data_IF_637564261427
#
_entry.id   IF_637564261427
#
_cell.length_a   1.000
_cell.length_b   1.000
_cell.length_c   1.000
_cell.angle_alpha   90.00
_cell.angle_beta   90.00
_cell.angle_gamma   90.00
#
_symmetry.space_group_name_H-M   'P 1'
#
loop_
_entity.id
_entity.type
_entity.pdbx_description
1 polymer ?
2 non-polymer ?
3 non-polymer ?
4 non-polymer ?
5 water ?
#
# COMPACT_ATOMS: atom_id res chain seq x y z
N UNK A 17 18.94 23.45 -9.69
CA UNK A 17 19.51 24.32 -8.68
C UNK A 17 18.70 24.25 -7.39
N UNK A 18 17.59 25.01 -7.37
CA UNK A 18 16.70 24.96 -6.21
C UNK A 18 16.04 23.59 -6.07
N UNK A 19 15.85 22.87 -7.17
CA UNK A 19 15.31 21.51 -7.09
C UNK A 19 16.31 20.56 -6.45
N UNK A 20 17.61 20.85 -6.56
CA UNK A 20 18.61 19.99 -5.93
C UNK A 20 18.42 19.95 -4.43
N UNK A 21 17.90 21.02 -3.82
CA UNK A 21 17.65 21.03 -2.39
C UNK A 21 16.48 20.13 -2.04
N UNK A 22 15.44 20.13 -2.88
CA UNK A 22 14.31 19.24 -2.65
C UNK A 22 14.70 17.79 -2.88
N UNK A 23 15.44 17.52 -3.96
CA UNK A 23 15.76 16.14 -4.32
C UNK A 23 16.74 15.52 -3.33
N UNK A 24 17.55 16.33 -2.65
CA UNK A 24 18.46 15.78 -1.64
C UNK A 24 17.75 15.60 -0.30
N UNK A 25 16.87 16.53 0.06
CA UNK A 25 16.09 16.37 1.28
C UNK A 25 15.09 15.23 1.15
N UNK A 26 14.67 14.92 -0.08
CA UNK A 26 13.80 13.77 -0.30
C UNK A 26 14.49 12.46 0.02
N UNK A 27 15.81 12.38 -0.23
CA UNK A 27 16.54 11.15 0.06
C UNK A 27 16.57 10.88 1.56
N UNK A 28 16.88 11.90 2.37
CA UNK A 28 16.93 11.71 3.81
C UNK A 28 15.55 11.40 4.38
N UNK A 29 14.57 12.25 4.07
CA UNK A 29 13.21 12.04 4.57
C UNK A 29 12.67 10.68 4.16
N UNK A 30 13.20 10.10 3.08
CA UNK A 30 12.68 8.82 2.60
C UNK A 30 13.34 7.65 3.33
N UNK A 31 14.67 7.57 3.27
CA UNK A 31 15.37 6.47 3.92
C UNK A 31 15.22 6.52 5.43
N UNK A 32 15.36 7.71 6.02
CA UNK A 32 15.37 7.87 7.47
C UNK A 32 14.03 8.27 8.06
N UNK A 33 13.12 8.81 7.25
CA UNK A 33 11.82 9.23 7.73
C UNK A 33 11.79 10.71 8.05
N UNK A 34 10.56 11.24 8.13
CA UNK A 34 10.38 12.67 8.38
C UNK A 34 10.78 13.04 9.79
N UNK A 35 10.29 12.30 10.78
CA UNK A 35 10.60 12.62 12.18
C UNK A 35 12.08 12.38 12.47
N UNK A 36 12.67 11.34 11.87
CA UNK A 36 14.07 11.04 12.13
C UNK A 36 15.03 12.09 11.63
N UNK A 37 14.61 12.91 10.66
CA UNK A 37 15.45 13.94 10.08
C UNK A 37 15.06 15.30 10.62
N UNK A 38 16.04 16.15 10.87
CA UNK A 38 15.82 17.52 11.30
C UNK A 38 16.35 18.48 10.24
N UNK A 39 15.91 19.74 10.33
CA UNK A 39 16.40 20.75 9.40
C UNK A 39 17.92 20.88 9.45
N UNK A 40 18.54 20.47 10.55
CA UNK A 40 20.00 20.56 10.66
C UNK A 40 20.66 19.47 9.83
N UNK A 41 20.13 18.24 9.89
CA UNK A 41 20.71 17.14 9.11
C UNK A 41 20.61 17.41 7.62
N UNK A 42 19.62 18.19 7.19
CA UNK A 42 19.48 18.51 5.78
C UNK A 42 20.43 19.64 5.39
N UNK A 43 20.66 20.59 6.29
CA UNK A 43 21.64 21.64 6.00
C UNK A 43 23.03 21.04 5.81
N UNK A 44 23.41 20.09 6.68
CA UNK A 44 24.70 19.42 6.52
C UNK A 44 24.76 18.69 5.18
N UNK A 45 23.74 17.89 4.88
CA UNK A 45 23.70 17.17 3.61
C UNK A 45 23.78 18.11 2.41
N UNK A 46 23.51 19.39 2.60
CA UNK A 46 23.68 20.40 1.57
C UNK A 46 24.94 21.20 1.85
N UNK A 47 25.39 21.94 0.83
CA UNK A 47 26.52 22.85 0.99
C UNK A 47 26.16 24.10 1.75
N UNK A 48 24.91 24.27 2.15
CA UNK A 48 24.47 25.44 2.89
C UNK A 48 24.56 25.20 4.39
N UNK A 49 24.54 26.29 5.14
CA UNK A 49 24.53 26.22 6.60
C UNK A 49 23.08 26.17 7.09
N UNK A 50 22.93 25.91 8.39
CA UNK A 50 21.60 25.92 9.00
C UNK A 50 20.89 27.24 8.73
N UNK A 51 21.65 28.33 8.57
CA UNK A 51 21.05 29.62 8.27
C UNK A 51 20.71 29.76 6.79
N UNK A 52 21.61 29.33 5.91
CA UNK A 52 21.37 29.48 4.48
C UNK A 52 20.14 28.73 4.01
N UNK A 53 19.93 27.52 4.51
CA UNK A 53 18.79 26.72 4.08
C UNK A 53 17.47 27.40 4.42
N UNK A 54 17.37 27.98 5.63
CA UNK A 54 16.15 28.64 6.04
C UNK A 54 15.86 29.91 5.23
N UNK A 55 16.80 30.36 4.41
CA UNK A 55 16.54 31.50 3.54
C UNK A 55 15.77 31.09 2.30
N UNK A 56 15.97 29.85 1.82
CA UNK A 56 15.25 29.34 0.66
C UNK A 56 13.91 28.72 1.03
N UNK A 57 13.74 28.30 2.29
CA UNK A 57 12.55 27.57 2.72
C UNK A 57 12.01 28.19 3.99
N UNK A 58 10.69 28.16 4.14
CA UNK A 58 10.03 28.73 5.30
C UNK A 58 10.30 27.90 6.54
N UNK A 59 9.82 26.66 6.56
CA UNK A 59 10.00 25.78 7.71
C UNK A 59 10.05 24.34 7.23
N UNK A 60 9.97 23.40 8.17
CA UNK A 60 10.10 21.98 7.81
C UNK A 60 8.84 21.47 7.13
N UNK A 61 7.67 21.86 7.62
CA UNK A 61 6.42 21.39 7.02
C UNK A 61 6.30 21.87 5.57
N UNK A 62 6.74 23.10 5.30
CA UNK A 62 6.68 23.61 3.93
C UNK A 62 7.72 22.95 3.04
N UNK A 63 8.83 22.48 3.61
CA UNK A 63 9.77 21.69 2.83
C UNK A 63 9.13 20.40 2.35
N UNK A 64 8.42 19.71 3.24
CA UNK A 64 7.68 18.53 2.86
C UNK A 64 6.64 18.86 1.80
N UNK A 65 5.95 19.99 1.96
CA UNK A 65 4.98 20.43 0.98
C UNK A 65 5.61 20.61 -0.39
N UNK A 66 6.81 21.21 -0.44
CA UNK A 66 7.48 21.42 -1.72
C UNK A 66 7.88 20.11 -2.35
N UNK A 67 8.37 19.16 -1.56
CA UNK A 67 8.75 17.85 -2.09
C UNK A 67 7.55 17.19 -2.75
N UNK A 68 6.41 17.16 -2.05
CA UNK A 68 5.23 16.48 -2.58
C UNK A 68 4.72 17.16 -3.85
N UNK A 69 4.72 18.49 -3.87
CA UNK A 69 4.33 19.20 -5.08
C UNK A 69 5.29 18.88 -6.23
N UNK A 70 6.58 18.81 -5.94
CA UNK A 70 7.55 18.40 -6.95
C UNK A 70 7.25 16.99 -7.44
N UNK A 71 6.85 16.10 -6.52
CA UNK A 71 6.53 14.75 -6.92
C UNK A 71 5.31 14.67 -7.82
N UNK A 72 4.31 15.52 -7.56
CA UNK A 72 3.13 15.54 -8.41
C UNK A 72 3.43 16.17 -9.77
N UNK A 73 4.30 17.18 -9.80
CA UNK A 73 4.73 17.74 -11.09
C UNK A 73 5.37 16.66 -11.95
N UNK A 74 6.23 15.84 -11.35
CA UNK A 74 6.87 14.76 -12.09
C UNK A 74 5.85 13.71 -12.52
N UNK A 75 4.92 13.36 -11.63
CA UNK A 75 3.88 12.41 -11.99
C UNK A 75 3.05 12.92 -13.16
N UNK A 76 2.61 14.18 -13.09
CA UNK A 76 1.81 14.74 -14.17
C UNK A 76 2.62 14.91 -15.45
N UNK A 77 3.92 15.16 -15.32
CA UNK A 77 4.76 15.31 -16.51
C UNK A 77 5.00 13.97 -17.21
N UNK A 78 5.22 12.92 -16.43
CA UNK A 78 5.58 11.62 -16.99
C UNK A 78 4.39 10.69 -17.19
N UNK A 79 3.26 10.95 -16.54
CA UNK A 79 2.11 10.05 -16.63
C UNK A 79 0.90 10.79 -17.20
N UNK A 80 0.31 11.67 -16.38
CA UNK A 80 -1.01 12.19 -16.71
C UNK A 80 -0.99 13.07 -17.96
N UNK A 81 0.04 13.90 -18.12
CA UNK A 81 0.12 14.75 -19.30
C UNK A 81 0.18 13.95 -20.58
N UNK A 82 0.76 12.75 -20.54
CA UNK A 82 1.02 11.98 -21.75
C UNK A 82 -0.10 11.03 -22.14
N UNK A 83 -1.03 10.72 -21.22
CA UNK A 83 -2.05 9.72 -21.47
C UNK A 83 -3.47 10.28 -21.41
N UNK A 84 -3.67 11.48 -20.87
CA UNK A 84 -5.03 11.93 -20.59
C UNK A 84 -5.84 12.23 -21.83
N UNK A 85 -5.21 12.32 -23.01
CA UNK A 85 -5.93 12.59 -24.26
C UNK A 85 -6.13 11.34 -25.11
N UNK A 86 -5.62 10.19 -24.68
CA UNK A 86 -5.82 8.97 -25.45
C UNK A 86 -7.31 8.71 -25.60
N UNK A 87 -7.76 8.50 -26.85
CA UNK A 87 -9.18 8.46 -27.14
C UNK A 87 -9.84 7.20 -26.59
N UNK A 88 -9.31 6.04 -26.94
CA UNK A 88 -9.87 4.79 -26.47
C UNK A 88 -9.67 4.67 -24.96
N UNK A 89 -10.73 4.51 -24.16
CA UNK A 89 -10.56 4.58 -22.69
C UNK A 89 -9.76 3.43 -22.10
N UNK A 90 -9.89 2.21 -22.63
CA UNK A 90 -9.10 1.11 -22.07
C UNK A 90 -7.65 1.21 -22.52
N UNK A 91 -7.41 1.63 -23.76
CA UNK A 91 -6.04 1.95 -24.17
C UNK A 91 -5.46 3.07 -23.32
N UNK A 92 -6.31 3.97 -22.83
CA UNK A 92 -5.85 5.03 -21.95
C UNK A 92 -5.47 4.47 -20.58
N UNK A 93 -6.23 3.49 -20.08
CA UNK A 93 -5.91 2.87 -18.81
C UNK A 93 -4.65 2.02 -18.92
N UNK A 94 -4.49 1.29 -20.02
CA UNK A 94 -3.28 0.49 -20.20
C UNK A 94 -2.04 1.38 -20.22
N UNK A 95 -2.05 2.44 -21.04
CA UNK A 95 -0.92 3.35 -21.09
C UNK A 95 -0.67 3.99 -19.73
N UNK A 96 -1.73 4.42 -19.05
CA UNK A 96 -1.57 5.05 -17.74
C UNK A 96 -0.91 4.09 -16.76
N UNK A 97 -1.27 2.81 -16.80
CA UNK A 97 -0.67 1.83 -15.91
C UNK A 97 0.82 1.67 -16.22
N UNK A 98 1.17 1.55 -17.50
CA UNK A 98 2.58 1.39 -17.87
C UNK A 98 3.40 2.59 -17.40
N UNK A 99 2.96 3.80 -17.71
CA UNK A 99 3.69 4.99 -17.30
C UNK A 99 3.79 5.09 -15.79
N UNK A 100 2.72 4.72 -15.08
CA UNK A 100 2.72 4.83 -13.63
C UNK A 100 3.63 3.78 -12.99
N UNK A 101 3.67 2.57 -13.55
CA UNK A 101 4.58 1.55 -13.05
C UNK A 101 6.03 1.97 -13.25
N UNK A 102 6.34 2.49 -14.44
CA UNK A 102 7.72 2.90 -14.72
C UNK A 102 8.17 4.03 -13.83
N UNK A 103 7.25 4.95 -13.48
CA UNK A 103 7.59 6.00 -12.53
C UNK A 103 7.91 5.42 -11.16
N UNK A 104 7.17 4.39 -10.75
CA UNK A 104 7.35 3.81 -9.42
C UNK A 104 8.67 3.06 -9.32
N UNK A 105 9.12 2.46 -10.41
CA UNK A 105 10.26 1.53 -10.38
C UNK A 105 11.57 2.17 -10.83
N UNK A 106 11.67 3.49 -10.83
CA UNK A 106 12.87 4.15 -11.34
C UNK A 106 13.19 5.33 -10.42
N UNK A 107 13.98 6.28 -10.94
CA UNK A 107 14.67 7.23 -10.07
C UNK A 107 13.73 8.10 -9.25
N UNK A 108 12.62 8.52 -9.84
CA UNK A 108 11.70 9.44 -9.18
C UNK A 108 10.85 8.76 -8.11
N UNK A 109 11.12 7.51 -7.78
CA UNK A 109 10.38 6.83 -6.73
C UNK A 109 10.59 7.49 -5.38
N UNK A 110 11.60 8.34 -5.23
CA UNK A 110 11.84 9.02 -3.96
C UNK A 110 10.66 9.92 -3.60
N UNK A 111 10.32 10.85 -4.48
CA UNK A 111 9.25 11.80 -4.18
C UNK A 111 7.88 11.11 -4.15
N UNK A 112 7.70 10.05 -4.93
CA UNK A 112 6.44 9.32 -4.92
C UNK A 112 6.25 8.62 -3.58
N UNK A 113 7.31 7.99 -3.06
CA UNK A 113 7.20 7.27 -1.80
C UNK A 113 6.89 8.24 -0.66
N UNK A 114 7.52 9.42 -0.66
CA UNK A 114 7.26 10.40 0.39
C UNK A 114 5.79 10.80 0.39
N UNK A 115 5.19 10.92 -0.80
CA UNK A 115 3.79 11.30 -0.89
C UNK A 115 2.91 10.27 -0.19
N UNK A 116 3.25 9.00 -0.32
CA UNK A 116 2.42 7.95 0.28
C UNK A 116 2.70 7.80 1.77
N UNK A 117 3.97 7.72 2.16
CA UNK A 117 4.31 7.51 3.56
C UNK A 117 3.91 8.72 4.41
N UNK A 118 4.31 9.92 4.00
CA UNK A 118 4.12 11.13 4.78
C UNK A 118 2.77 11.78 4.54
N UNK A 119 1.81 11.04 3.97
CA UNK A 119 0.49 11.61 3.70
C UNK A 119 -0.12 12.23 4.95
N UNK A 120 -0.02 11.54 6.09
CA UNK A 120 -0.64 12.01 7.32
C UNK A 120 0.18 13.05 8.05
N UNK A 121 1.42 13.31 7.63
CA UNK A 121 2.28 14.24 8.34
C UNK A 121 1.96 15.70 8.02
N UNK A 122 1.31 15.97 6.90
CA UNK A 122 1.03 17.34 6.49
C UNK A 122 -0.01 17.97 7.43
N UNK A 123 -0.04 19.30 7.42
CA UNK A 123 -1.08 20.03 8.13
C UNK A 123 -2.40 19.94 7.36
N UNK A 124 -3.45 20.55 7.91
CA UNK A 124 -4.74 20.51 7.26
C UNK A 124 -4.74 21.22 5.92
N UNK A 125 -4.23 22.46 5.90
CA UNK A 125 -4.25 23.24 4.67
C UNK A 125 -3.44 22.56 3.57
N UNK A 126 -2.20 22.16 3.89
CA UNK A 126 -1.33 21.59 2.87
C UNK A 126 -1.80 20.21 2.42
N UNK A 127 -2.35 19.40 3.33
CA UNK A 127 -2.87 18.11 2.93
C UNK A 127 -4.07 18.27 2.00
N UNK A 128 -4.89 19.30 2.23
CA UNK A 128 -6.03 19.54 1.36
C UNK A 128 -5.59 19.83 -0.07
N UNK A 129 -4.52 20.62 -0.22
CA UNK A 129 -4.06 20.97 -1.56
C UNK A 129 -3.44 19.77 -2.26
N UNK A 130 -2.52 19.07 -1.59
CA UNK A 130 -1.91 17.88 -2.18
C UNK A 130 -2.99 16.86 -2.54
N UNK A 131 -3.91 16.61 -1.62
CA UNK A 131 -4.97 15.64 -1.88
C UNK A 131 -5.85 16.08 -3.06
N UNK A 132 -6.06 17.39 -3.22
CA UNK A 132 -6.76 17.88 -4.40
C UNK A 132 -6.07 17.40 -5.67
N UNK A 133 -4.74 17.43 -5.69
CA UNK A 133 -4.00 16.97 -6.86
C UNK A 133 -4.09 15.45 -6.99
N UNK A 134 -4.06 14.73 -5.87
CA UNK A 134 -4.25 13.28 -5.93
C UNK A 134 -5.64 12.92 -6.39
N UNK A 135 -6.65 13.67 -5.93
CA UNK A 135 -8.03 13.34 -6.26
C UNK A 135 -8.31 13.53 -7.74
N UNK A 136 -7.63 14.47 -8.39
CA UNK A 136 -7.79 14.62 -9.83
C UNK A 136 -7.35 13.39 -10.58
N UNK A 137 -6.31 12.70 -10.08
CA UNK A 137 -5.88 11.46 -10.72
C UNK A 137 -6.89 10.34 -10.48
N UNK A 138 -7.37 10.21 -9.24
CA UNK A 138 -8.39 9.19 -8.96
C UNK A 138 -9.62 9.42 -9.83
N UNK A 139 -10.07 10.68 -9.94
CA UNK A 139 -11.22 10.97 -10.78
C UNK A 139 -10.92 10.69 -12.25
N UNK A 140 -9.67 10.90 -12.68
CA UNK A 140 -9.29 10.55 -14.05
C UNK A 140 -9.45 9.05 -14.28
N UNK A 141 -8.99 8.23 -13.33
CA UNK A 141 -9.11 6.78 -13.48
C UNK A 141 -10.57 6.35 -13.47
N UNK A 142 -11.36 6.89 -12.53
CA UNK A 142 -12.77 6.51 -12.45
C UNK A 142 -13.50 6.81 -13.75
N UNK A 143 -13.26 8.00 -14.33
CA UNK A 143 -13.91 8.35 -15.59
C UNK A 143 -13.54 7.36 -16.69
N UNK A 144 -12.28 6.93 -16.74
CA UNK A 144 -11.86 6.00 -17.78
C UNK A 144 -12.49 4.63 -17.59
N UNK A 145 -12.59 4.17 -16.34
CA UNK A 145 -13.28 2.91 -16.08
C UNK A 145 -14.74 3.00 -16.48
N UNK A 146 -15.40 4.12 -16.13
CA UNK A 146 -16.78 4.32 -16.53
C UNK A 146 -16.94 4.25 -18.04
N UNK A 147 -16.17 5.05 -18.77
CA UNK A 147 -16.26 5.06 -20.23
C UNK A 147 -15.99 3.68 -20.81
N UNK A 148 -15.04 2.94 -20.23
CA UNK A 148 -14.67 1.64 -20.78
C UNK A 148 -15.77 0.61 -20.56
N UNK A 149 -16.52 0.72 -19.47
CA UNK A 149 -17.64 -0.21 -19.24
C UNK A 149 -18.78 0.08 -20.19
N UNK A 150 -19.20 1.35 -20.28
CA UNK A 150 -20.27 1.74 -21.18
C UNK A 150 -20.00 1.27 -22.60
N UNK A 151 -18.79 1.51 -23.10
CA UNK A 151 -18.43 1.15 -24.46
C UNK A 151 -18.11 -0.33 -24.63
N UNK A 152 -18.21 -1.13 -23.56
CA UNK A 152 -17.98 -2.56 -23.68
C UNK A 152 -16.55 -2.94 -23.95
N UNK A 153 -15.58 -2.18 -23.44
CA UNK A 153 -14.17 -2.49 -23.65
C UNK A 153 -13.54 -3.21 -22.46
N UNK A 154 -14.18 -3.16 -21.28
CA UNK A 154 -13.79 -3.98 -20.15
C UNK A 154 -15.04 -4.58 -19.54
N UNK A 155 -14.86 -5.65 -18.78
CA UNK A 155 -15.96 -6.20 -18.02
C UNK A 155 -16.49 -5.14 -17.07
N UNK A 156 -17.81 -4.96 -16.97
CA UNK A 156 -18.34 -3.90 -16.10
C UNK A 156 -17.83 -4.03 -14.67
N UNK A 157 -17.54 -2.88 -14.07
CA UNK A 157 -17.10 -2.82 -12.68
C UNK A 157 -17.34 -1.38 -12.20
N UNK A 158 -17.63 -1.24 -10.92
CA UNK A 158 -17.84 0.08 -10.37
C UNK A 158 -16.59 0.93 -10.58
N UNK A 159 -16.70 2.16 -11.08
CA UNK A 159 -15.48 2.94 -11.37
C UNK A 159 -14.56 3.10 -10.17
N UNK A 160 -15.12 3.26 -8.97
CA UNK A 160 -14.30 3.44 -7.80
C UNK A 160 -13.53 2.17 -7.47
N UNK A 161 -14.17 1.01 -7.58
CA UNK A 161 -13.49 -0.25 -7.35
C UNK A 161 -12.35 -0.43 -8.35
N UNK A 162 -12.61 -0.10 -9.61
CA UNK A 162 -11.56 -0.22 -10.62
C UNK A 162 -10.40 0.72 -10.37
N UNK A 163 -10.69 1.97 -10.00
CA UNK A 163 -9.64 2.95 -9.78
C UNK A 163 -8.71 2.52 -8.66
N UNK A 164 -9.26 2.09 -7.53
CA UNK A 164 -8.44 1.74 -6.37
C UNK A 164 -7.82 0.36 -6.49
N UNK A 165 -8.33 -0.49 -7.38
CA UNK A 165 -7.61 -1.71 -7.73
C UNK A 165 -6.40 -1.38 -8.59
N UNK A 166 -6.61 -0.55 -9.62
CA UNK A 166 -5.51 0.01 -10.39
C UNK A 166 -4.43 0.55 -9.46
N UNK A 167 -4.80 1.46 -8.56
CA UNK A 167 -3.80 2.12 -7.72
C UNK A 167 -3.16 1.15 -6.74
N UNK A 168 -3.95 0.21 -6.20
CA UNK A 168 -3.37 -0.77 -5.29
C UNK A 168 -2.31 -1.62 -5.95
N UNK A 169 -2.62 -2.17 -7.13
CA UNK A 169 -1.62 -2.93 -7.88
C UNK A 169 -0.35 -2.11 -8.10
N UNK A 170 -0.50 -0.94 -8.70
CA UNK A 170 0.65 -0.18 -9.17
C UNK A 170 1.50 0.28 -7.99
N UNK A 171 0.88 0.95 -7.02
CA UNK A 171 1.67 1.58 -5.96
C UNK A 171 2.23 0.57 -4.97
N UNK A 172 1.62 -0.61 -4.86
CA UNK A 172 2.21 -1.65 -4.02
C UNK A 172 3.57 -2.10 -4.52
N UNK A 173 3.90 -1.78 -5.77
CA UNK A 173 5.13 -2.29 -6.39
C UNK A 173 6.35 -1.86 -5.60
N UNK A 174 6.35 -0.64 -5.07
CA UNK A 174 7.56 -0.15 -4.39
C UNK A 174 7.87 -0.95 -3.13
N UNK A 175 6.95 -1.78 -2.65
CA UNK A 175 7.19 -2.55 -1.44
C UNK A 175 7.94 -3.86 -1.70
N UNK A 176 7.97 -4.36 -2.92
CA UNK A 176 8.59 -5.65 -3.19
C UNK A 176 9.57 -5.61 -4.36
N UNK A 177 9.37 -4.71 -5.32
CA UNK A 177 10.16 -4.76 -6.54
C UNK A 177 11.62 -4.42 -6.27
N UNK A 178 12.52 -5.24 -6.81
CA UNK A 178 13.96 -5.00 -6.75
C UNK A 178 14.47 -4.98 -8.19
N UNK A 179 15.16 -3.93 -8.64
CA UNK A 179 15.57 -3.89 -10.06
C UNK A 179 16.57 -4.96 -10.43
N UNK A 180 17.33 -5.50 -9.49
CA UNK A 180 18.25 -6.59 -9.76
C UNK A 180 17.56 -7.95 -9.79
N UNK A 181 16.23 -7.97 -9.69
CA UNK A 181 15.50 -9.22 -9.56
C UNK A 181 15.29 -9.94 -10.89
N UNK A 182 14.50 -11.00 -10.82
CA UNK A 182 14.31 -11.89 -11.95
C UNK A 182 13.66 -11.19 -13.13
N UNK A 183 12.70 -10.30 -12.85
CA UNK A 183 11.90 -9.65 -13.87
C UNK A 183 12.24 -8.17 -13.95
N UNK A 184 12.13 -7.61 -15.15
CA UNK A 184 12.27 -6.18 -15.33
C UNK A 184 10.94 -5.48 -15.05
N UNK A 185 11.02 -4.19 -14.72
CA UNK A 185 9.80 -3.42 -14.51
C UNK A 185 8.92 -3.45 -15.76
N UNK A 186 9.52 -3.54 -16.93
CA UNK A 186 8.73 -3.60 -18.17
C UNK A 186 7.95 -4.91 -18.26
N UNK A 187 8.55 -6.02 -17.83
CA UNK A 187 7.82 -7.29 -17.81
C UNK A 187 6.69 -7.26 -16.80
N UNK A 188 6.91 -6.62 -15.65
CA UNK A 188 5.85 -6.50 -14.65
C UNK A 188 4.70 -5.68 -15.19
N UNK A 189 5.00 -4.56 -15.86
CA UNK A 189 3.95 -3.74 -16.44
C UNK A 189 3.10 -4.55 -17.41
N UNK A 190 3.75 -5.31 -18.29
CA UNK A 190 3.00 -6.14 -19.24
C UNK A 190 2.08 -7.12 -18.51
N UNK A 191 2.59 -7.76 -17.47
CA UNK A 191 1.78 -8.72 -16.74
C UNK A 191 0.56 -8.08 -16.12
N UNK A 192 0.73 -6.94 -15.46
CA UNK A 192 -0.39 -6.29 -14.79
C UNK A 192 -1.40 -5.77 -15.80
N UNK A 193 -0.93 -5.22 -16.92
CA UNK A 193 -1.85 -4.69 -17.94
C UNK A 193 -2.72 -5.82 -18.49
N UNK A 194 -2.09 -6.93 -18.88
CA UNK A 194 -2.83 -8.05 -19.43
C UNK A 194 -3.76 -8.72 -18.44
N UNK A 195 -3.49 -8.59 -17.15
CA UNK A 195 -4.32 -9.22 -16.13
C UNK A 195 -5.53 -8.37 -15.77
N UNK A 196 -5.39 -7.05 -15.80
CA UNK A 196 -6.48 -6.14 -15.45
C UNK A 196 -7.20 -5.58 -16.66
N UNK A 197 -6.55 -5.50 -17.81
CA UNK A 197 -7.14 -4.95 -19.03
C UNK A 197 -6.87 -5.89 -20.21
N UNK A 198 -7.35 -7.13 -20.13
CA UNK A 198 -7.14 -8.07 -21.23
C UNK A 198 -7.98 -7.70 -22.43
N UNK A 199 -7.79 -8.37 -23.56
CA UNK A 199 -8.69 -8.15 -24.71
C UNK A 199 -10.12 -8.50 -24.34
N UNK A 200 -11.05 -7.66 -24.78
CA UNK A 200 -12.44 -7.82 -24.41
C UNK A 200 -13.36 -7.33 -25.53
N UNK B 17 -8.55 -12.28 28.39
CA UNK B 17 -7.84 -11.53 29.42
C UNK B 17 -6.57 -10.91 28.85
N UNK B 18 -5.73 -11.76 28.25
CA UNK B 18 -4.48 -11.30 27.66
C UNK B 18 -4.69 -10.57 26.34
N UNK B 19 -5.69 -10.98 25.55
CA UNK B 19 -5.99 -10.28 24.31
C UNK B 19 -6.41 -8.83 24.58
N UNK B 20 -6.99 -8.58 25.76
CA UNK B 20 -7.35 -7.21 26.12
C UNK B 20 -6.15 -6.29 26.04
N UNK B 21 -5.02 -6.71 26.60
CA UNK B 21 -3.81 -5.89 26.56
C UNK B 21 -3.35 -5.70 25.12
N UNK B 22 -3.44 -6.75 24.31
CA UNK B 22 -2.98 -6.66 22.92
C UNK B 22 -3.93 -5.80 22.10
N UNK B 23 -5.23 -6.04 22.21
CA UNK B 23 -6.21 -5.23 21.49
C UNK B 23 -6.10 -3.76 21.88
N UNK B 24 -6.06 -3.48 23.18
CA UNK B 24 -5.94 -2.09 23.63
C UNK B 24 -4.66 -1.46 23.11
N UNK B 25 -3.52 -2.15 23.29
CA UNK B 25 -2.24 -1.60 22.85
C UNK B 25 -2.18 -1.46 21.34
N UNK B 26 -2.88 -2.33 20.60
CA UNK B 26 -2.88 -2.24 19.14
C UNK B 26 -3.56 -0.96 18.67
N UNK B 27 -4.66 -0.57 19.33
CA UNK B 27 -5.33 0.66 18.98
C UNK B 27 -4.39 1.86 19.11
N UNK B 28 -3.66 1.93 20.22
CA UNK B 28 -2.67 2.99 20.40
C UNK B 28 -1.59 2.92 19.34
N UNK B 29 -0.90 1.77 19.26
CA UNK B 29 0.20 1.62 18.30
C UNK B 29 -0.27 1.87 16.89
N UNK B 30 -1.55 1.63 16.61
CA UNK B 30 -2.06 1.83 15.25
C UNK B 30 -2.29 3.31 14.96
N UNK B 31 -2.87 4.05 15.92
CA UNK B 31 -3.14 5.46 15.72
C UNK B 31 -1.89 6.31 15.92
N UNK B 32 -1.27 6.20 17.10
CA UNK B 32 -0.11 7.01 17.42
C UNK B 32 1.17 6.47 16.79
N UNK B 33 1.17 5.22 16.32
CA UNK B 33 2.37 4.60 15.82
C UNK B 33 3.20 3.97 16.93
N UNK B 34 4.13 3.11 16.52
CA UNK B 34 5.00 2.45 17.48
C UNK B 34 5.78 3.50 18.27
N UNK B 35 6.70 4.20 17.62
CA UNK B 35 7.30 5.38 18.22
C UNK B 35 6.23 6.44 18.40
N UNK B 36 6.21 7.07 19.57
CA UNK B 36 5.11 7.92 19.98
C UNK B 36 4.14 7.25 20.92
N UNK B 37 4.20 5.92 21.01
CA UNK B 37 3.50 5.15 22.03
C UNK B 37 4.54 4.55 22.96
N UNK B 38 4.43 4.83 24.25
CA UNK B 38 5.38 4.34 25.23
C UNK B 38 4.71 3.32 26.13
N UNK B 39 5.53 2.56 26.86
CA UNK B 39 5.00 1.61 27.82
C UNK B 39 4.17 2.31 28.90
N UNK B 40 4.50 3.56 29.21
CA UNK B 40 3.69 4.33 30.16
C UNK B 40 2.30 4.60 29.60
N UNK B 41 2.22 4.97 28.32
CA UNK B 41 0.93 5.26 27.71
C UNK B 41 0.05 4.01 27.66
N UNK B 42 0.62 2.88 27.26
CA UNK B 42 -0.15 1.65 27.16
C UNK B 42 -0.59 1.18 28.55
N UNK B 43 0.30 1.35 29.54
CA UNK B 43 -0.05 0.94 30.90
C UNK B 43 -1.20 1.75 31.47
N UNK B 44 -1.55 2.87 30.85
CA UNK B 44 -2.69 3.67 31.28
C UNK B 44 -3.97 3.29 30.52
N UNK B 45 -3.89 3.23 29.20
CA UNK B 45 -5.04 2.78 28.41
C UNK B 45 -5.60 1.48 28.97
N UNK B 46 -4.72 0.54 29.31
CA UNK B 46 -5.10 -0.59 30.13
C UNK B 46 -5.03 -0.19 31.60
N UNK B 47 -6.05 -0.54 32.36
CA UNK B 47 -6.12 -0.18 33.78
C UNK B 47 -5.03 -0.93 34.53
N UNK B 48 -3.83 -0.37 34.52
CA UNK B 48 -2.68 -1.00 35.17
C UNK B 48 -1.65 0.05 35.54
N UNK B 49 -0.73 -0.34 36.40
CA UNK B 49 0.52 0.39 36.57
C UNK B 49 1.53 -0.11 35.55
N UNK B 50 2.62 0.65 35.39
CA UNK B 50 3.65 0.26 34.44
C UNK B 50 4.17 -1.14 34.72
N UNK B 51 4.23 -1.55 35.99
CA UNK B 51 4.78 -2.85 36.34
C UNK B 51 3.76 -3.96 36.14
N UNK B 52 2.51 -3.74 36.54
CA UNK B 52 1.49 -4.76 36.33
C UNK B 52 1.39 -5.19 34.89
N UNK B 53 1.67 -4.28 33.95
CA UNK B 53 1.71 -4.64 32.55
C UNK B 53 2.89 -5.56 32.26
N UNK B 54 4.06 -5.26 32.83
CA UNK B 54 5.24 -6.09 32.65
C UNK B 54 5.10 -7.47 33.27
N UNK B 55 4.09 -7.69 34.12
CA UNK B 55 3.85 -9.01 34.67
C UNK B 55 3.34 -10.00 33.63
N UNK B 56 2.92 -9.52 32.46
CA UNK B 56 2.40 -10.38 31.41
C UNK B 56 3.07 -10.16 30.06
N UNK B 57 3.97 -9.19 29.93
CA UNK B 57 4.70 -8.94 28.70
C UNK B 57 6.14 -8.57 29.07
N UNK B 58 7.09 -8.99 28.23
CA UNK B 58 8.50 -8.80 28.54
C UNK B 58 8.91 -7.34 28.35
N UNK B 59 8.83 -6.84 27.13
CA UNK B 59 9.25 -5.47 26.83
C UNK B 59 8.35 -4.91 25.73
N UNK B 60 8.75 -3.76 25.18
CA UNK B 60 7.93 -3.10 24.18
C UNK B 60 7.95 -3.85 22.86
N UNK B 61 9.15 -4.22 22.38
CA UNK B 61 9.24 -4.93 21.12
C UNK B 61 8.64 -6.33 21.20
N UNK B 62 8.60 -6.92 22.40
CA UNK B 62 7.89 -8.18 22.57
C UNK B 62 6.38 -7.97 22.48
N UNK B 63 5.89 -6.84 22.99
CA UNK B 63 4.49 -6.50 22.80
C UNK B 63 4.14 -6.35 21.33
N UNK B 64 5.00 -5.67 20.57
CA UNK B 64 4.79 -5.57 19.13
C UNK B 64 4.83 -6.94 18.47
N UNK B 65 5.75 -7.80 18.91
CA UNK B 65 5.86 -9.15 18.37
C UNK B 65 4.57 -9.93 18.62
N UNK B 66 4.04 -9.85 19.84
CA UNK B 66 2.81 -10.58 20.17
C UNK B 66 1.62 -10.03 19.39
N UNK B 67 1.59 -8.71 19.17
CA UNK B 67 0.50 -8.11 18.39
C UNK B 67 0.53 -8.63 16.96
N UNK B 68 1.70 -8.60 16.34
CA UNK B 68 1.81 -9.04 14.94
C UNK B 68 1.45 -10.50 14.79
N UNK B 69 1.88 -11.34 15.74
CA UNK B 69 1.53 -12.76 15.68
C UNK B 69 0.06 -12.99 15.94
N UNK B 70 -0.52 -12.21 16.86
CA UNK B 70 -1.97 -12.26 17.04
C UNK B 70 -2.69 -11.90 15.74
N UNK B 71 -2.18 -10.88 15.04
CA UNK B 71 -2.79 -10.50 13.78
C UNK B 71 -2.64 -11.57 12.70
N UNK B 72 -1.49 -12.24 12.67
CA UNK B 72 -1.31 -13.33 11.72
C UNK B 72 -2.15 -14.55 12.11
N UNK B 73 -2.35 -14.77 13.41
CA UNK B 73 -3.24 -15.85 13.84
C UNK B 73 -4.67 -15.60 13.37
N UNK B 74 -5.17 -14.38 13.57
CA UNK B 74 -6.50 -14.04 13.10
C UNK B 74 -6.61 -14.22 11.59
N UNK B 75 -5.60 -13.77 10.85
CA UNK B 75 -5.61 -13.93 9.40
C UNK B 75 -5.68 -15.39 8.99
N UNK B 76 -4.91 -16.25 9.65
CA UNK B 76 -4.91 -17.66 9.30
C UNK B 76 -6.21 -18.35 9.69
N UNK B 77 -6.82 -17.92 10.80
CA UNK B 77 -8.07 -18.53 11.23
C UNK B 77 -9.23 -18.11 10.31
N UNK B 78 -9.24 -16.85 9.88
CA UNK B 78 -10.34 -16.34 9.07
C UNK B 78 -10.13 -16.51 7.58
N UNK B 79 -8.88 -16.59 7.11
CA UNK B 79 -8.61 -16.62 5.69
C UNK B 79 -7.98 -17.96 5.30
N UNK B 80 -6.71 -18.14 5.63
CA UNK B 80 -5.92 -19.20 5.01
C UNK B 80 -6.42 -20.58 5.41
N UNK B 81 -6.74 -20.79 6.69
CA UNK B 81 -7.19 -22.10 7.13
C UNK B 81 -8.47 -22.53 6.43
N UNK B 82 -9.28 -21.59 5.97
CA UNK B 82 -10.58 -21.91 5.40
C UNK B 82 -10.56 -22.07 3.89
N UNK B 83 -9.53 -21.56 3.21
CA UNK B 83 -9.48 -21.56 1.76
C UNK B 83 -8.34 -22.38 1.19
N UNK B 84 -7.37 -22.79 2.02
CA UNK B 84 -6.16 -23.41 1.48
C UNK B 84 -6.42 -24.79 0.89
N UNK B 85 -7.53 -25.43 1.23
CA UNK B 85 -7.83 -26.77 0.74
C UNK B 85 -8.77 -26.78 -0.45
N UNK B 86 -9.32 -25.62 -0.85
CA UNK B 86 -10.16 -25.55 -2.03
C UNK B 86 -9.39 -26.12 -3.22
N UNK B 87 -10.01 -27.07 -3.92
CA UNK B 87 -9.30 -27.84 -4.94
C UNK B 87 -9.08 -27.01 -6.20
N UNK B 88 -10.14 -26.41 -6.73
CA UNK B 88 -10.02 -25.57 -7.91
C UNK B 88 -9.14 -24.36 -7.58
N UNK B 89 -8.00 -24.17 -8.27
CA UNK B 89 -7.10 -23.09 -7.84
C UNK B 89 -7.64 -21.69 -8.06
N UNK B 90 -8.50 -21.47 -9.06
CA UNK B 90 -9.06 -20.14 -9.24
C UNK B 90 -10.18 -19.90 -8.23
N UNK B 91 -11.02 -20.90 -7.99
CA UNK B 91 -11.98 -20.80 -6.90
C UNK B 91 -11.28 -20.57 -5.58
N UNK B 92 -10.09 -21.14 -5.42
CA UNK B 92 -9.30 -20.91 -4.21
C UNK B 92 -8.86 -19.46 -4.12
N UNK B 93 -8.48 -18.85 -5.24
CA UNK B 93 -8.07 -17.46 -5.23
C UNK B 93 -9.25 -16.52 -4.99
N UNK B 94 -10.40 -16.83 -5.61
CA UNK B 94 -11.59 -15.99 -5.40
C UNK B 94 -11.99 -15.99 -3.92
N UNK B 95 -12.11 -17.16 -3.32
CA UNK B 95 -12.46 -17.24 -1.90
C UNK B 95 -11.41 -16.54 -1.05
N UNK B 96 -10.13 -16.78 -1.32
CA UNK B 96 -9.07 -16.14 -0.57
C UNK B 96 -9.20 -14.63 -0.64
N UNK B 97 -9.55 -14.09 -1.81
CA UNK B 97 -9.71 -12.65 -1.95
C UNK B 97 -10.90 -12.15 -1.14
N UNK B 98 -12.04 -12.86 -1.22
CA UNK B 98 -13.21 -12.45 -0.45
C UNK B 98 -12.92 -12.44 1.05
N UNK B 99 -12.35 -13.53 1.56
CA UNK B 99 -12.08 -13.62 2.99
C UNK B 99 -11.08 -12.53 3.42
N UNK B 100 -10.06 -12.29 2.61
CA UNK B 100 -9.04 -11.31 2.99
C UNK B 100 -9.60 -9.89 2.94
N UNK B 101 -10.45 -9.60 1.96
CA UNK B 101 -11.07 -8.27 1.89
C UNK B 101 -11.92 -8.01 3.13
N UNK B 102 -12.72 -8.99 3.53
CA UNK B 102 -13.57 -8.80 4.70
C UNK B 102 -12.76 -8.68 5.99
N UNK B 103 -11.58 -9.30 6.03
CA UNK B 103 -10.72 -9.11 7.19
C UNK B 103 -10.18 -7.68 7.26
N UNK B 104 -9.90 -7.08 6.10
CA UNK B 104 -9.32 -5.74 6.06
C UNK B 104 -10.35 -4.70 6.46
N UNK B 105 -11.64 -4.98 6.29
CA UNK B 105 -12.69 -3.98 6.38
C UNK B 105 -13.49 -4.07 7.67
N UNK B 106 -13.05 -4.84 8.66
CA UNK B 106 -13.88 -5.12 9.83
C UNK B 106 -13.04 -5.02 11.09
N UNK B 107 -13.49 -5.70 12.16
CA UNK B 107 -12.99 -5.41 13.49
C UNK B 107 -11.49 -5.57 13.64
N UNK B 108 -10.88 -6.44 12.85
CA UNK B 108 -9.47 -6.73 12.97
C UNK B 108 -8.61 -5.86 12.03
N UNK B 109 -9.13 -4.73 11.57
CA UNK B 109 -8.37 -3.84 10.71
C UNK B 109 -7.19 -3.22 11.44
N UNK B 110 -7.19 -3.22 12.77
CA UNK B 110 -6.10 -2.60 13.52
C UNK B 110 -4.84 -3.44 13.47
N UNK B 111 -4.96 -4.75 13.74
CA UNK B 111 -3.78 -5.61 13.78
C UNK B 111 -3.14 -5.74 12.40
N UNK B 112 -3.95 -5.85 11.35
CA UNK B 112 -3.38 -5.99 10.01
C UNK B 112 -2.62 -4.74 9.62
N UNK B 113 -3.13 -3.57 10.01
CA UNK B 113 -2.43 -2.32 9.69
C UNK B 113 -1.08 -2.27 10.39
N UNK B 114 -1.02 -2.75 11.65
CA UNK B 114 0.25 -2.75 12.36
C UNK B 114 1.25 -3.68 11.69
N UNK B 115 0.77 -4.84 11.21
CA UNK B 115 1.66 -5.76 10.52
C UNK B 115 2.32 -5.08 9.33
N UNK B 116 1.61 -4.16 8.67
CA UNK B 116 2.14 -3.49 7.48
C UNK B 116 2.95 -2.25 7.84
N UNK B 117 2.43 -1.40 8.73
CA UNK B 117 3.13 -0.16 9.06
C UNK B 117 4.41 -0.42 9.82
N UNK B 118 4.38 -1.37 10.77
CA UNK B 118 5.54 -1.67 11.61
C UNK B 118 6.35 -2.84 11.06
N UNK B 119 6.29 -3.09 9.76
CA UNK B 119 6.92 -4.29 9.21
C UNK B 119 8.43 -4.27 9.40
N UNK B 120 9.04 -3.10 9.39
CA UNK B 120 10.49 -2.96 9.52
C UNK B 120 10.94 -2.64 10.93
N UNK B 121 10.01 -2.56 11.89
CA UNK B 121 10.38 -2.18 13.25
C UNK B 121 11.19 -3.28 13.93
N UNK B 122 10.80 -4.53 13.75
CA UNK B 122 11.49 -5.64 14.40
C UNK B 122 12.76 -6.01 13.64
N UNK B 123 13.64 -6.73 14.32
CA UNK B 123 14.88 -7.23 13.72
C UNK B 123 15.18 -8.60 14.29
N UNK B 124 16.12 -9.30 13.66
CA UNK B 124 16.60 -10.56 14.18
C UNK B 124 15.60 -11.69 14.03
N UNK B 125 15.62 -12.61 15.00
CA UNK B 125 14.77 -13.78 14.95
C UNK B 125 13.29 -13.40 14.86
N UNK B 126 12.85 -12.45 15.69
CA UNK B 126 11.45 -12.06 15.69
C UNK B 126 11.03 -11.53 14.33
N UNK B 127 11.82 -10.62 13.77
CA UNK B 127 11.57 -10.14 12.40
C UNK B 127 11.49 -11.31 11.42
N UNK B 128 12.48 -12.21 11.47
CA UNK B 128 12.50 -13.32 10.55
C UNK B 128 11.29 -14.24 10.73
N UNK B 129 10.82 -14.40 11.97
CA UNK B 129 9.68 -15.26 12.23
C UNK B 129 8.42 -14.69 11.60
N UNK B 130 8.18 -13.38 11.76
CA UNK B 130 7.02 -12.75 11.13
C UNK B 130 7.13 -12.81 9.62
N UNK B 131 8.29 -12.42 9.08
CA UNK B 131 8.46 -12.40 7.63
C UNK B 131 8.30 -13.79 7.02
N UNK B 132 8.58 -14.85 7.79
CA UNK B 132 8.35 -16.19 7.30
C UNK B 132 6.85 -16.49 7.19
N UNK B 133 6.06 -16.02 8.15
CA UNK B 133 4.62 -16.20 8.05
C UNK B 133 4.05 -15.40 6.88
N UNK B 134 4.54 -14.17 6.68
CA UNK B 134 4.14 -13.39 5.51
C UNK B 134 4.52 -14.10 4.23
N UNK B 135 5.76 -14.56 4.13
CA UNK B 135 6.23 -15.22 2.91
C UNK B 135 5.44 -16.49 2.63
N UNK B 136 4.94 -17.16 3.67
CA UNK B 136 4.11 -18.33 3.45
C UNK B 136 2.83 -17.98 2.72
N UNK B 137 2.28 -16.79 2.97
CA UNK B 137 1.07 -16.36 2.28
C UNK B 137 1.34 -16.04 0.82
N UNK B 138 2.41 -15.29 0.56
CA UNK B 138 2.79 -14.97 -0.81
C UNK B 138 3.00 -16.26 -1.61
N UNK B 139 3.75 -17.20 -1.04
CA UNK B 139 3.99 -18.46 -1.73
C UNK B 139 2.70 -19.24 -1.94
N UNK B 140 1.75 -19.15 -1.02
CA UNK B 140 0.44 -19.76 -1.24
C UNK B 140 -0.23 -19.15 -2.46
N UNK B 141 -0.23 -17.82 -2.55
CA UNK B 141 -0.85 -17.15 -3.70
C UNK B 141 -0.10 -17.47 -4.99
N UNK B 142 1.23 -17.47 -4.95
CA UNK B 142 2.01 -17.78 -6.15
C UNK B 142 1.71 -19.18 -6.65
N UNK B 143 1.60 -20.15 -5.74
CA UNK B 143 1.32 -21.52 -6.16
C UNK B 143 -0.06 -21.63 -6.79
N UNK B 144 -1.06 -20.91 -6.26
CA UNK B 144 -2.40 -21.00 -6.82
C UNK B 144 -2.48 -20.32 -8.18
N UNK B 145 -1.77 -19.20 -8.35
CA UNK B 145 -1.72 -18.57 -9.67
C UNK B 145 -1.09 -19.49 -10.70
N UNK B 146 -0.01 -20.18 -10.32
CA UNK B 146 0.65 -21.12 -11.21
C UNK B 146 -0.30 -22.24 -11.62
N UNK B 147 -0.90 -22.91 -10.64
CA UNK B 147 -1.81 -24.01 -10.94
C UNK B 147 -2.93 -23.57 -11.86
N UNK B 148 -3.49 -22.37 -11.62
CA UNK B 148 -4.61 -21.91 -12.44
C UNK B 148 -4.16 -21.56 -13.86
N UNK B 149 -2.91 -21.15 -14.04
CA UNK B 149 -2.41 -20.88 -15.38
C UNK B 149 -2.28 -22.18 -16.18
N UNK B 150 -1.58 -23.17 -15.62
CA UNK B 150 -1.40 -24.44 -16.32
C UNK B 150 -2.73 -25.07 -16.67
N UNK B 151 -3.66 -25.11 -15.71
CA UNK B 151 -4.98 -25.70 -15.95
C UNK B 151 -5.87 -24.84 -16.82
N UNK B 152 -5.39 -23.70 -17.29
CA UNK B 152 -6.18 -22.85 -18.18
C UNK B 152 -7.41 -22.26 -17.53
N UNK B 153 -7.32 -21.91 -16.25
CA UNK B 153 -8.45 -21.30 -15.55
C UNK B 153 -8.34 -19.79 -15.43
N UNK B 154 -7.13 -19.23 -15.56
CA UNK B 154 -6.92 -17.80 -15.66
C UNK B 154 -6.02 -17.54 -16.86
N UNK B 155 -6.11 -16.32 -17.37
CA UNK B 155 -5.20 -15.90 -18.42
C UNK B 155 -3.75 -16.03 -17.91
N UNK B 156 -2.84 -16.57 -18.71
CA UNK B 156 -1.47 -16.78 -18.20
C UNK B 156 -0.88 -15.50 -17.63
N UNK B 157 -0.13 -15.65 -16.55
CA UNK B 157 0.52 -14.52 -15.89
C UNK B 157 1.57 -15.07 -14.93
N UNK B 158 2.69 -14.37 -14.81
CA UNK B 158 3.73 -14.79 -13.88
C UNK B 158 3.14 -14.88 -12.47
N UNK B 159 3.35 -15.99 -11.75
CA UNK B 159 2.74 -16.10 -10.41
C UNK B 159 3.15 -14.98 -9.46
N UNK B 160 4.40 -14.49 -9.55
CA UNK B 160 4.81 -13.41 -8.66
C UNK B 160 4.05 -12.13 -8.95
N UNK B 161 3.81 -11.82 -10.23
CA UNK B 161 3.04 -10.64 -10.58
C UNK B 161 1.59 -10.81 -10.15
N UNK B 162 1.02 -11.99 -10.35
CA UNK B 162 -0.34 -12.22 -9.90
C UNK B 162 -0.48 -12.12 -8.39
N UNK B 163 0.49 -12.65 -7.66
CA UNK B 163 0.41 -12.65 -6.20
C UNK B 163 0.44 -11.22 -5.65
N UNK B 164 1.37 -10.39 -6.14
CA UNK B 164 1.49 -9.04 -5.61
C UNK B 164 0.49 -8.07 -6.21
N UNK B 165 -0.12 -8.41 -7.34
CA UNK B 165 -1.32 -7.67 -7.77
C UNK B 165 -2.48 -7.98 -6.84
N UNK B 166 -2.68 -9.26 -6.54
CA UNK B 166 -3.67 -9.68 -5.54
C UNK B 166 -3.49 -8.89 -4.24
N UNK B 167 -2.28 -8.92 -3.68
CA UNK B 167 -2.05 -8.27 -2.38
C UNK B 167 -2.17 -6.76 -2.48
N UNK B 168 -1.75 -6.17 -3.59
CA UNK B 168 -1.88 -4.72 -3.73
C UNK B 168 -3.33 -4.27 -3.74
N UNK B 169 -4.16 -4.92 -4.55
CA UNK B 169 -5.59 -4.61 -4.58
C UNK B 169 -6.20 -4.71 -3.19
N UNK B 170 -5.98 -5.86 -2.53
CA UNK B 170 -6.71 -6.17 -1.30
C UNK B 170 -6.25 -5.26 -0.17
N UNK B 171 -4.95 -5.17 0.07
CA UNK B 171 -4.45 -4.47 1.25
C UNK B 171 -4.54 -2.97 1.10
N UNK B 172 -4.55 -2.44 -0.14
CA UNK B 172 -4.73 -1.00 -0.32
C UNK B 172 -6.08 -0.53 0.21
N UNK B 173 -7.02 -1.44 0.42
CA UNK B 173 -8.37 -1.07 0.84
C UNK B 173 -8.35 -0.28 2.15
N UNK B 174 -7.41 -0.59 3.04
CA UNK B 174 -7.41 0.07 4.34
C UNK B 174 -7.17 1.57 4.21
N UNK B 175 -6.66 2.03 3.07
CA UNK B 175 -6.34 3.44 2.89
C UNK B 175 -7.51 4.28 2.41
N UNK B 176 -8.59 3.68 1.90
CA UNK B 176 -9.68 4.47 1.34
C UNK B 176 -11.06 4.04 1.82
N UNK B 177 -11.26 2.74 2.09
CA UNK B 177 -12.59 2.24 2.39
C UNK B 177 -13.13 2.85 3.68
N UNK B 178 -14.39 3.29 3.62
CA UNK B 178 -15.13 3.76 4.79
C UNK B 178 -16.42 2.97 4.89
N UNK B 179 -16.71 2.34 6.04
CA UNK B 179 -17.92 1.51 6.10
C UNK B 179 -19.22 2.28 5.93
N UNK B 180 -19.23 3.57 6.26
CA UNK B 180 -20.41 4.40 6.05
C UNK B 180 -20.56 4.89 4.63
N UNK B 181 -19.76 4.37 3.70
CA UNK B 181 -19.72 4.86 2.33
C UNK B 181 -20.80 4.25 1.45
N UNK B 182 -20.68 4.54 0.15
CA UNK B 182 -21.71 4.16 -0.81
C UNK B 182 -21.82 2.65 -0.93
N UNK B 183 -20.70 1.97 -1.10
CA UNK B 183 -20.66 0.52 -1.33
C UNK B 183 -20.32 -0.22 -0.04
N UNK B 184 -20.83 -1.44 0.07
CA UNK B 184 -20.46 -2.31 1.17
C UNK B 184 -19.16 -3.04 0.84
N UNK B 185 -18.51 -3.56 1.89
CA UNK B 185 -17.30 -4.34 1.67
C UNK B 185 -17.58 -5.57 0.81
N UNK B 186 -18.78 -6.15 0.94
CA UNK B 186 -19.13 -7.31 0.13
C UNK B 186 -19.25 -6.94 -1.34
N UNK B 187 -19.80 -5.76 -1.64
CA UNK B 187 -19.85 -5.30 -3.01
C UNK B 187 -18.45 -5.06 -3.57
N UNK B 188 -17.56 -4.49 -2.76
CA UNK B 188 -16.18 -4.27 -3.20
C UNK B 188 -15.51 -5.60 -3.50
N UNK B 189 -15.72 -6.59 -2.64
CA UNK B 189 -15.14 -7.91 -2.88
C UNK B 189 -15.67 -8.49 -4.19
N UNK B 190 -16.97 -8.32 -4.47
CA UNK B 190 -17.54 -8.81 -5.71
C UNK B 190 -16.85 -8.19 -6.91
N UNK B 191 -16.70 -6.86 -6.90
CA UNK B 191 -16.07 -6.19 -8.03
C UNK B 191 -14.63 -6.62 -8.24
N UNK B 192 -13.86 -6.73 -7.15
CA UNK B 192 -12.45 -7.09 -7.28
C UNK B 192 -12.29 -8.52 -7.77
N UNK B 193 -13.12 -9.43 -7.28
CA UNK B 193 -13.05 -10.82 -7.75
C UNK B 193 -13.35 -10.89 -9.23
N UNK B 194 -14.36 -10.13 -9.69
CA UNK B 194 -14.74 -10.18 -11.10
C UNK B 194 -13.69 -9.60 -12.02
N UNK B 195 -12.89 -8.65 -11.52
CA UNK B 195 -11.84 -8.06 -12.34
C UNK B 195 -10.65 -9.00 -12.51
N UNK B 196 -10.14 -9.52 -11.38
CA UNK B 196 -8.92 -10.31 -11.42
C UNK B 196 -9.18 -11.76 -11.81
N UNK B 197 -10.35 -12.29 -11.45
CA UNK B 197 -10.66 -13.70 -11.67
C UNK B 197 -12.03 -13.83 -12.33
N UNK B 198 -12.17 -13.36 -13.56
CA UNK B 198 -13.43 -13.48 -14.27
C UNK B 198 -13.59 -14.89 -14.84
N UNK B 199 -14.78 -15.24 -15.31
CA UNK B 199 -14.94 -16.53 -16.00
C UNK B 199 -14.03 -16.59 -17.23
N UNK B 200 -13.30 -17.69 -17.36
CA UNK B 200 -12.30 -17.82 -18.41
C UNK B 200 -12.36 -19.20 -19.06
#
# INVERSE_FOLDING_TARGET
GSHMTNTGGRKPDEGERYRAILETAARLICDRGYEGTSMQEIAAACRMTKAGLYHHIQNKEQLLFAIMNYGMDLFEEQVLSRVQDIANPVERLRACMRHNILLVTRGWSKEVIIILHEHATLTGETRAFIDARKKKYVDFLEEAFSQASQQGLIRPVDPTVGAFSFLGMVLWIYKWFKPDGRLTDEQIADGMVGMLFPPFAAAGDTAGQAGPSPLRMVPSVSATGTDSEDA
GSHMTNTGGRKPDEGERYRAILETAARLICDRGYEGTSMQEIAAACRMTKAGLYHHIQNKEQLLFAIMNYGMDLFEEQVLSRVQDIANPVERLRACMRHNILLVTRGWSKEVIIILHEHATLTGETRAFIDARKKKYVDFLEEAFSQASQQGLIRPVDPTVGAFSFLGMVLWIYKWFKPDGRLTDEQIADGMVGMLFPPFAAAGDTAGQAGPSPLRMVPSVSATGTDSEDA
#
